data_IF_705730848499
#
_entry.id   IF_705730848499
#
_cell.length_a   1.000
_cell.length_b   1.000
_cell.length_c   1.000
_cell.angle_alpha   90.00
_cell.angle_beta   90.00
_cell.angle_gamma   90.00
#
_symmetry.space_group_name_H-M   'P 1'
#
loop_
_entity.id
_entity.type
_entity.pdbx_description
1 polymer ?
#
# COMPACT_ATOMS: atom_id res chain seq x y z
N UNK A 1 -33.73 14.96 -6.57
CA UNK A 1 -34.25 14.45 -5.52
C UNK A 1 -35.56 15.12 -5.20
N UNK A 2 -36.59 14.91 -5.41
CA UNK A 2 -37.78 15.67 -4.71
C UNK A 2 -38.56 14.94 -3.77
N UNK A 3 -38.60 15.43 -2.60
CA UNK A 3 -39.01 15.01 -1.25
C UNK A 3 -40.29 15.94 -1.26
N UNK A 4 -41.10 14.94 -0.75
CA UNK A 4 -42.95 15.09 -0.63
C UNK A 4 -43.03 14.59 0.66
N UNK A 5 -43.44 15.81 1.60
CA UNK A 5 -43.82 15.79 2.65
C UNK A 5 -44.66 15.32 3.17
N UNK A 6 -45.49 14.52 3.74
CA UNK A 6 -46.61 13.85 4.02
C UNK A 6 -46.43 13.85 6.00
N UNK A 7 -47.49 14.70 6.71
CA UNK A 7 -47.01 14.44 7.66
C UNK A 7 -47.42 12.98 8.66
N UNK A 8 -46.36 12.39 9.33
CA UNK A 8 -45.43 11.12 9.85
C UNK A 8 -45.27 9.90 8.81
N UNK A 9 -44.75 10.19 7.95
CA UNK A 9 -43.67 9.51 7.38
C UNK A 9 -42.79 9.77 6.27
N UNK A 10 -41.53 9.61 6.48
CA UNK A 10 -40.68 9.99 5.15
C UNK A 10 -40.15 8.66 4.18
N UNK A 11 -41.17 8.89 2.94
CA UNK A 11 -40.84 7.86 1.82
C UNK A 11 -39.81 8.59 0.76
N UNK A 12 -38.34 7.88 0.70
CA UNK A 12 -37.55 8.12 -0.29
C UNK A 12 -37.59 7.13 -1.65
N UNK A 13 -38.37 8.06 -2.74
CA UNK A 13 -37.96 7.08 -3.93
C UNK A 13 -36.43 6.94 -5.01
N UNK A 14 -36.11 6.13 -5.07
CA UNK A 14 -34.94 6.08 -6.11
C UNK A 14 -34.54 5.77 -7.19
N UNK A 15 -34.54 6.14 -8.13
CA UNK A 15 -34.13 6.34 -9.71
C UNK A 15 -34.49 5.18 -9.90
N UNK A 16 -34.43 3.77 -9.84
CA UNK A 16 -34.61 2.76 -9.72
C UNK A 16 -35.40 1.60 -9.19
N UNK A 17 -36.57 1.86 -9.42
CA UNK A 17 -37.44 0.95 -8.69
C UNK A 17 -37.71 0.25 -7.31
N UNK A 18 -36.58 0.94 -6.88
CA UNK A 18 -36.64 0.44 -4.99
C UNK A 18 -37.30 1.86 -3.89
N UNK A 19 -37.99 1.53 -3.48
CA UNK A 19 -38.96 2.04 -2.44
C UNK A 19 -38.12 1.91 -0.92
N UNK A 20 -37.60 2.70 -0.42
CA UNK A 20 -37.58 2.35 1.15
C UNK A 20 -38.30 2.89 2.04
N UNK A 21 -38.51 2.15 3.02
CA UNK A 21 -39.43 2.85 4.35
C UNK A 21 -38.81 3.15 5.52
N UNK A 22 -38.24 3.90 6.12
CA UNK A 22 -37.64 3.94 7.20
C UNK A 22 -39.01 4.88 7.87
N UNK A 23 -39.54 3.78 9.22
CA UNK A 23 -40.39 3.76 10.12
C UNK A 23 -39.14 4.61 11.48
N UNK A 24 -39.37 5.44 11.78
CA UNK A 24 -39.07 6.55 12.91
C UNK A 24 -40.09 6.29 14.17
N UNK A 25 -39.52 5.77 15.41
CA UNK A 25 -40.49 5.77 16.39
C UNK A 25 -41.15 7.04 17.30
N UNK A 26 -42.36 6.95 17.47
CA UNK A 26 -42.80 7.94 18.52
C UNK A 26 -42.21 7.66 19.97
N UNK A 27 -41.83 8.21 20.31
CA UNK A 27 -40.98 8.62 21.78
C UNK A 27 -42.26 8.71 22.81
N UNK A 28 -42.12 7.37 23.48
CA UNK A 28 -42.98 6.47 24.80
C UNK A 28 -42.95 5.51 24.98
N UNK A 29 -42.45 4.63 26.02
CA UNK A 29 -42.34 3.26 26.60
C UNK A 29 -41.71 2.46 26.06
N UNK A 30 -40.53 2.18 27.49
CA UNK A 30 -39.55 1.55 27.43
C UNK A 30 -39.82 -0.02 28.05
N UNK A 31 -40.31 -1.16 26.94
CA UNK A 31 -39.57 -2.11 27.54
C UNK A 31 -40.41 -3.16 26.62
N UNK A 32 -39.87 -3.44 25.31
CA UNK A 32 -40.65 -5.08 24.89
C UNK A 32 -39.52 -4.96 23.89
N UNK A 33 -39.08 -6.65 23.72
CA UNK A 33 -37.79 -6.71 22.29
C UNK A 33 -37.77 -6.10 20.69
N UNK A 34 -36.62 -5.80 20.46
CA UNK A 34 -36.86 -5.28 19.13
C UNK A 34 -37.18 -6.34 18.54
N UNK A 35 -38.53 -5.91 17.68
CA UNK A 35 -38.44 -6.51 16.30
C UNK A 35 -38.28 -5.93 15.02
N UNK A 36 -36.96 -6.47 14.68
CA UNK A 36 -36.66 -6.46 13.31
C UNK A 36 -37.63 -6.76 12.17
N UNK A 37 -38.69 -6.02 11.32
CA UNK A 37 -39.01 -6.74 10.71
C UNK A 37 -38.04 -7.12 9.37
N UNK A 38 -37.70 -7.83 9.22
CA UNK A 38 -36.58 -7.84 7.35
C UNK A 38 -38.45 -7.73 6.60
N UNK A 39 -37.69 -6.75 5.83
CA UNK A 39 -38.80 -6.34 4.61
C UNK A 39 -38.23 -7.83 3.47
N UNK A 40 -39.19 -8.81 3.32
CA UNK A 40 -39.41 -9.60 2.19
C UNK A 40 -39.74 -9.11 0.93
N UNK A 41 -38.29 -9.06 -0.26
CA UNK A 41 -38.53 -8.70 -1.56
C UNK A 41 -39.76 -9.23 -2.11
N UNK A 42 -40.57 -8.97 -2.52
CA UNK A 42 -41.49 -8.96 -3.50
C UNK A 42 -41.15 -8.63 -5.14
N UNK A 43 -40.66 -9.55 -6.03
CA UNK A 43 -40.60 -9.11 -7.34
C UNK A 43 -41.90 -9.06 -8.02
N UNK A 44 -42.90 -8.17 -8.61
CA UNK A 44 -43.95 -7.93 -9.47
C UNK A 44 -43.29 -7.97 -10.70
N UNK A 45 -43.19 -9.50 -11.43
CA UNK A 45 -43.10 -9.34 -12.93
C UNK A 45 -44.75 -9.55 -13.67
N UNK A 46 -44.72 -8.09 -14.08
CA UNK A 46 -46.31 -7.66 -14.95
C UNK A 46 -47.21 -7.74 -14.35
N UNK A 47 -47.36 -6.51 -13.75
CA UNK A 47 -49.06 -6.28 -13.90
C UNK A 47 -49.22 -4.43 -13.49
N UNK A 48 -49.75 -4.64 -14.51
CA UNK A 48 -50.12 -2.66 -15.33
C UNK A 48 -50.51 -2.13 -13.59
N UNK A 49 -49.55 -1.04 -13.27
CA UNK A 49 -50.37 0.03 -11.92
C UNK A 49 -51.59 0.47 -12.33
N UNK A 50 -52.69 0.55 -11.74
CA UNK A 50 -53.78 1.70 -11.45
C UNK A 50 -53.51 2.81 -10.83
N UNK A 51 -53.95 4.21 -11.03
CA UNK A 51 -53.18 5.09 -10.21
C UNK A 51 -54.11 5.40 -8.91
N UNK A 52 -53.62 5.70 -7.83
CA UNK A 52 -53.72 6.36 -6.79
C UNK A 52 -53.95 5.39 -5.77
N UNK A 53 -53.07 4.84 -4.63
CA UNK A 53 -53.28 3.91 -3.59
C UNK A 53 -53.88 4.92 -2.49
N UNK A 54 -54.80 4.75 -1.60
CA UNK A 54 -55.66 5.55 -0.45
C UNK A 54 -55.21 4.68 0.86
N UNK A 55 -54.82 5.41 1.54
CA UNK A 55 -54.65 4.53 2.94
C UNK A 55 -55.41 3.62 3.64
N UNK A 56 -56.32 2.83 3.27
CA UNK A 56 -57.09 1.70 3.44
C UNK A 56 -57.07 0.68 3.35
N UNK A 57 -56.14 0.32 2.77
CA UNK A 57 -55.95 -1.00 2.25
C UNK A 57 -54.85 -2.04 3.29
N UNK A 58 -54.42 -1.24 4.19
CA UNK A 58 -53.37 -2.16 5.03
C UNK A 58 -54.18 -2.91 6.48
N UNK A 59 -55.08 -2.54 6.56
CA UNK A 59 -56.50 -3.32 7.87
C UNK A 59 -57.25 -4.33 7.17
N UNK A 60 -56.90 -5.59 6.85
CA UNK A 60 -57.42 -6.83 6.83
C UNK A 60 -56.71 -7.59 5.98
N UNK A 61 -55.87 -7.80 6.98
CA UNK A 61 -54.79 -9.40 7.22
C UNK A 61 -54.47 -9.42 8.58
N UNK A 62 -56.02 -9.71 9.54
CA UNK A 62 -56.03 -10.24 10.77
C UNK A 62 -56.24 -12.28 10.94
N UNK A 63 -55.71 -13.20 11.42
CA UNK A 63 -55.88 -14.21 11.75
C UNK A 63 -55.40 -15.08 10.46
N UNK A 64 -54.31 -15.40 10.23
CA UNK A 64 -53.91 -16.53 10.12
C UNK A 64 -52.45 -17.09 10.59
N UNK A 65 -52.53 -17.90 12.04
CA UNK A 65 -51.79 -18.19 12.77
C UNK A 65 -51.15 -19.36 11.73
N UNK A 66 -49.73 -18.36 11.38
CA UNK A 66 -48.80 -18.98 11.23
C UNK A 66 -47.36 -19.30 11.95
N UNK A 67 -47.86 -20.50 12.31
CA UNK A 67 -46.40 -20.30 13.51
C UNK A 67 -45.18 -19.74 13.10
N UNK A 68 -44.62 -19.33 14.10
CA UNK A 68 -43.25 -18.38 13.13
C UNK A 68 -42.23 -19.15 13.19
N UNK A 69 -41.97 -19.33 11.63
CA UNK A 69 -40.83 -19.93 11.23
C UNK A 69 -39.66 -19.17 11.53
N UNK A 70 -38.82 -20.02 12.32
CA UNK A 70 -37.61 -19.65 13.22
C UNK A 70 -36.94 -19.08 11.79
N UNK A 71 -36.57 -17.53 12.16
CA UNK A 71 -35.56 -16.93 11.07
C UNK A 71 -34.19 -17.70 11.47
N UNK A 72 -33.91 -18.58 10.74
CA UNK A 72 -32.73 -19.52 10.60
C UNK A 72 -31.71 -18.13 11.17
N UNK A 73 -30.80 -17.50 12.13
CA UNK A 73 -30.20 -16.87 11.60
C UNK A 73 -29.19 -17.40 10.73
N UNK A 74 -29.42 -16.33 9.76
CA UNK A 74 -27.94 -15.83 8.56
C UNK A 74 -26.92 -16.34 9.33
N UNK A 75 -25.94 -17.86 9.26
CA UNK A 75 -24.81 -17.42 9.49
C UNK A 75 -23.63 -16.63 9.56
N UNK A 76 -23.46 -15.93 10.76
CA UNK A 76 -22.48 -15.15 11.23
C UNK A 76 -21.39 -15.02 10.26
N UNK A 77 -21.29 -14.04 8.87
CA UNK A 77 -20.42 -13.89 7.95
C UNK A 77 -19.02 -13.91 8.50
N UNK A 78 -18.11 -14.81 8.51
CA UNK A 78 -16.68 -15.04 8.71
C UNK A 78 -15.52 -14.34 7.57
N UNK A 79 -15.21 -12.96 7.90
CA UNK A 79 -14.70 -12.57 7.06
C UNK A 79 -13.45 -13.52 6.28
N UNK A 80 -12.85 -13.75 5.02
CA UNK A 80 -11.65 -14.42 4.38
C UNK A 80 -10.87 -13.58 4.88
N UNK A 81 -9.47 -14.29 5.40
CA UNK A 81 -8.32 -13.79 5.64
C UNK A 81 -6.94 -14.83 5.01
N UNK A 82 -5.92 -14.28 4.42
CA UNK A 82 -5.48 -14.32 3.53
C UNK A 82 -4.34 -15.58 4.38
N UNK A 83 -4.13 -16.97 3.56
CA UNK A 83 -2.87 -17.58 4.74
C UNK A 83 -1.74 -17.27 4.27
N UNK A 84 -1.53 -16.69 4.01
CA UNK A 84 0.07 -16.10 3.76
C UNK A 84 0.11 -14.70 3.70
N UNK A 85 1.11 -13.71 4.53
CA UNK A 85 1.39 -12.50 4.17
C UNK A 85 3.05 -12.54 3.70
N UNK A 86 3.28 -11.85 2.63
CA UNK A 86 4.91 -11.37 2.45
C UNK A 86 4.89 -10.07 2.22
N UNK A 87 5.70 -9.42 3.07
CA UNK A 87 6.23 -8.23 2.89
C UNK A 87 7.80 -7.76 2.53
N UNK A 88 7.49 -6.60 1.80
CA UNK A 88 8.70 -5.95 0.29
C UNK A 88 9.66 -5.18 1.03
N UNK A 89 9.26 -4.30 1.97
CA UNK A 89 9.90 -3.38 2.54
C UNK A 89 10.27 -3.23 3.95
N UNK A 90 11.08 -4.02 4.23
CA UNK A 90 11.66 -4.58 5.47
C UNK A 90 13.10 -4.29 5.45
N UNK A 91 13.04 -3.63 6.58
CA UNK A 91 14.60 -2.21 6.63
C UNK A 91 15.38 -3.70 7.95
N UNK A 92 16.82 -3.84 7.61
CA UNK A 92 17.69 -3.85 8.35
C UNK A 92 19.29 -3.25 8.18
N UNK A 93 19.90 -3.81 8.93
CA UNK A 93 20.98 -2.53 9.01
C UNK A 93 21.96 -3.79 9.10
N UNK A 94 23.53 -3.59 8.37
CA UNK A 94 24.32 -4.14 8.32
C UNK A 94 25.53 -3.16 9.15
N UNK A 95 26.51 -4.06 9.70
CA UNK A 95 27.69 -3.36 10.56
C UNK A 95 28.21 -2.04 9.38
N UNK A 96 28.77 -2.14 7.99
CA UNK A 96 28.91 -1.46 6.95
C UNK A 96 28.36 -0.41 6.70
N UNK A 97 27.15 0.01 6.73
CA UNK A 97 26.30 0.86 6.96
C UNK A 97 25.64 1.70 8.38
N UNK A 98 26.00 1.13 8.84
CA UNK A 98 25.13 1.61 10.28
C UNK A 98 25.59 2.95 10.83
N UNK A 99 27.02 3.64 10.67
CA UNK A 99 27.41 4.32 10.94
C UNK A 99 26.42 5.36 10.25
N UNK A 100 26.27 5.26 8.58
CA UNK A 100 25.62 5.84 7.86
C UNK A 100 24.00 6.60 8.74
N UNK A 101 23.29 5.30 8.65
CA UNK A 101 22.26 5.49 9.26
C UNK A 101 22.29 6.31 10.28
N UNK A 102 23.01 5.98 11.20
CA UNK A 102 23.21 6.77 12.65
C UNK A 102 23.02 8.25 12.11
N UNK A 103 23.89 8.71 11.42
CA UNK A 103 24.63 10.06 11.06
C UNK A 103 23.33 10.51 10.23
N UNK A 104 22.60 9.85 9.62
CA UNK A 104 21.39 10.69 9.02
C UNK A 104 20.10 10.80 9.82
N UNK A 105 20.82 10.87 11.27
CA UNK A 105 19.55 11.50 12.62
C UNK A 105 17.93 10.47 12.40
N UNK A 106 17.93 9.42 11.54
CA UNK A 106 16.68 8.69 11.00
C UNK A 106 16.25 7.88 12.51
N UNK A 107 17.37 7.55 13.12
CA UNK A 107 17.50 6.44 14.20
C UNK A 107 16.56 7.72 15.43
N UNK A 108 17.39 8.70 15.34
CA UNK A 108 16.97 9.64 16.69
C UNK A 108 15.29 10.39 16.60
N UNK A 109 14.54 10.39 14.97
CA UNK A 109 13.69 10.39 14.96
C UNK A 109 12.98 9.23 15.37
N UNK A 110 13.51 8.40 15.65
CA UNK A 110 12.24 6.90 15.21
C UNK A 110 11.94 6.75 16.82
N UNK A 111 11.29 5.64 17.15
CA UNK A 111 10.83 5.21 18.03
C UNK A 111 12.33 4.53 18.99
N UNK A 112 12.15 4.42 20.42
CA UNK A 112 13.16 3.64 21.31
C UNK A 112 13.40 2.38 20.73
N UNK A 113 14.63 1.88 20.28
CA UNK A 113 14.78 0.30 19.85
C UNK A 113 14.54 0.35 18.91
N UNK A 114 14.79 1.16 17.76
CA UNK A 114 14.75 0.93 16.33
C UNK A 114 16.09 0.58 16.14
N UNK A 115 17.32 1.14 16.38
CA UNK A 115 18.12 0.81 15.75
C UNK A 115 18.34 -0.92 16.19
N UNK A 116 17.97 -1.55 17.47
CA UNK A 116 18.01 -2.57 17.96
C UNK A 116 17.69 -3.78 16.59
N UNK A 117 16.39 -3.07 16.57
CA UNK A 117 15.46 -3.82 15.13
C UNK A 117 16.26 -4.06 14.20
N UNK A 118 16.64 -2.82 13.73
CA UNK A 118 16.96 -2.80 12.80
C UNK A 118 18.50 -4.18 12.26
N UNK A 119 19.18 -4.15 13.25
CA UNK A 119 20.18 -5.02 13.83
C UNK A 119 19.66 -6.37 13.91
N UNK A 120 18.15 -6.73 14.66
CA UNK A 120 18.24 -7.73 14.49
C UNK A 120 17.49 -8.36 13.45
N UNK A 121 18.12 -9.50 13.03
CA UNK A 121 17.60 -10.66 11.91
C UNK A 121 17.43 -11.91 12.14
N UNK A 122 17.32 -12.30 13.87
CA UNK A 122 17.50 -13.55 14.13
C UNK A 122 15.87 -13.78 14.87
N UNK A 123 15.51 -14.23 16.34
CA UNK A 123 14.59 -14.57 17.03
C UNK A 123 13.73 -13.65 17.29
N UNK A 124 14.32 -13.04 17.34
CA UNK A 124 13.44 -11.21 17.49
C UNK A 124 12.51 -10.85 16.63
N UNK A 125 13.30 -10.58 15.27
CA UNK A 125 12.56 -10.26 14.29
C UNK A 125 11.44 -11.31 13.98
N UNK A 126 12.03 -12.70 13.54
CA UNK A 126 11.26 -14.07 13.63
C UNK A 126 9.41 -14.01 14.51
N UNK A 127 9.68 -13.35 15.62
CA UNK A 127 9.21 -13.44 16.57
C UNK A 127 7.94 -12.29 16.31
N UNK A 128 8.51 -11.11 16.02
CA UNK A 128 7.54 -9.82 15.23
C UNK A 128 6.78 -10.33 14.39
N UNK A 129 7.55 -11.00 13.28
CA UNK A 129 6.85 -11.52 11.76
C UNK A 129 5.48 -12.36 12.64
N UNK A 130 5.77 -13.67 13.37
CA UNK A 130 4.87 -14.40 13.64
C UNK A 130 3.37 -13.71 14.39
N UNK A 131 4.04 -12.43 15.26
CA UNK A 131 3.29 -11.49 15.85
C UNK A 131 2.21 -11.04 14.85
N UNK A 132 2.99 -10.49 13.88
CA UNK A 132 2.23 -9.90 12.69
C UNK A 132 1.53 -10.59 11.25
N UNK A 133 1.56 -11.64 11.05
CA UNK A 133 1.58 -13.05 10.26
C UNK A 133 2.17 -13.21 9.29
N UNK A 134 3.24 -13.01 9.08
CA UNK A 134 3.87 -12.36 8.38
C UNK A 134 4.69 -13.84 7.89
N UNK A 135 4.20 -14.32 6.60
CA UNK A 135 5.31 -15.30 6.54
C UNK A 135 6.82 -15.54 5.89
N UNK A 136 6.50 -14.61 5.43
CA UNK A 136 8.51 -13.85 4.36
C UNK A 136 8.23 -12.38 4.45
N UNK A 137 9.61 -12.08 4.83
CA UNK A 137 10.28 -10.48 4.92
C UNK A 137 11.11 -10.21 3.61
N UNK A 138 11.25 -9.79 2.65
CA UNK A 138 12.12 -9.32 1.82
C UNK A 138 13.13 -8.22 2.53
N UNK A 139 13.91 -8.90 3.01
CA UNK A 139 14.99 -7.93 3.76
C UNK A 139 15.78 -6.68 2.62
N UNK A 140 15.73 -5.64 3.21
CA UNK A 140 16.45 -3.90 2.31
C UNK A 140 16.88 -3.61 3.37
N UNK A 141 18.32 -3.26 3.34
CA UNK A 141 19.21 -2.17 3.79
C UNK A 141 19.30 -1.02 3.80
N UNK A 142 18.75 -0.98 5.05
CA UNK A 142 18.54 0.86 5.49
C UNK A 142 19.71 1.66 5.03
N UNK A 143 19.89 2.48 4.00
CA UNK A 143 20.93 3.67 3.95
C UNK A 143 20.52 4.84 3.84
N UNK A 144 21.08 5.82 4.39
CA UNK A 144 21.24 7.10 4.10
C UNK A 144 22.32 7.64 3.06
N UNK A 145 22.78 6.67 2.55
CA UNK A 145 23.82 7.38 1.36
C UNK A 145 24.50 6.31 0.96
N UNK A 146 24.77 4.90 1.04
CA UNK A 146 25.93 3.82 1.03
C UNK A 146 25.84 3.65 -0.40
N UNK A 147 24.81 4.69 -1.78
CA UNK A 147 25.04 4.15 -2.89
C UNK A 147 26.47 4.62 -3.46
N UNK A 148 26.81 5.72 -2.39
CA UNK A 148 28.18 6.16 -2.50
C UNK A 148 29.61 5.43 -2.15
N UNK A 149 29.29 4.34 -1.61
CA UNK A 149 30.17 3.05 -1.08
C UNK A 149 29.95 1.85 -1.80
N UNK A 150 30.71 1.88 -2.73
CA UNK A 150 30.47 -0.21 -3.52
C UNK A 150 30.93 -1.18 -2.46
N UNK A 151 32.06 -0.67 -1.68
CA UNK A 151 32.35 -1.75 -1.03
C UNK A 151 31.48 -2.45 0.21
N UNK A 152 31.01 -0.54 0.67
CA UNK A 152 29.95 -1.20 1.82
C UNK A 152 28.75 -1.77 1.36
N UNK A 153 28.26 -0.97 0.01
CA UNK A 153 27.14 -2.04 -0.69
C UNK A 153 27.16 -3.27 -0.48
N UNK A 154 28.34 -3.89 -0.92
CA UNK A 154 28.94 -5.29 -0.84
C UNK A 154 28.86 -6.09 0.36
N UNK A 155 29.27 -5.78 1.24
CA UNK A 155 29.45 -5.77 3.04
C UNK A 155 28.08 -5.94 3.28
N UNK A 156 27.20 -5.17 2.97
CA UNK A 156 25.60 -5.01 3.52
C UNK A 156 25.12 -5.98 3.24
N UNK A 157 25.12 -6.28 1.61
CA UNK A 157 24.43 -7.43 0.54
C UNK A 157 24.79 -8.52 1.20
N UNK A 158 26.16 -8.92 1.75
CA UNK A 158 26.53 -10.20 2.13
C UNK A 158 25.68 -10.49 3.48
N UNK A 159 26.05 -9.28 4.68
CA UNK A 159 25.00 -9.65 5.86
C UNK A 159 23.41 -10.44 4.99
N UNK A 160 22.73 -9.33 5.08
CA UNK A 160 21.14 -9.84 3.90
C UNK A 160 21.38 -11.74 3.38
N UNK A 161 22.16 -11.49 2.79
CA UNK A 161 22.64 -12.95 2.23
C UNK A 161 22.84 -13.90 3.40
N UNK A 162 23.63 -13.45 4.34
CA UNK A 162 23.74 -14.67 5.76
C UNK A 162 22.14 -14.90 6.37
N UNK A 163 21.61 -13.72 6.23
CA UNK A 163 20.40 -13.74 7.29
C UNK A 163 19.77 -14.61 6.34
N UNK A 164 19.06 -14.57 4.98
CA UNK A 164 18.32 -15.37 4.53
C UNK A 164 19.15 -16.73 4.50
N UNK A 165 19.89 -17.24 4.85
CA UNK A 165 21.05 -18.62 4.54
C UNK A 165 20.62 -19.12 6.00
N UNK A 166 20.30 -18.43 7.28
CA UNK A 166 19.85 -18.79 8.51
C UNK A 166 18.55 -18.92 8.61
N UNK A 167 17.74 -18.14 7.89
CA UNK A 167 16.20 -18.71 7.61
C UNK A 167 15.51 -18.85 6.35
N UNK A 168 15.51 -19.43 5.67
CA UNK A 168 15.21 -19.43 4.11
C UNK A 168 14.38 -19.39 3.83
N UNK A 169 12.64 -19.92 4.77
CA UNK A 169 11.84 -19.55 4.32
C UNK A 169 10.76 -18.57 5.00
N UNK A 170 11.76 -17.93 5.67
CA UNK A 170 11.39 -16.55 6.14
C UNK A 170 11.55 -15.46 5.42
N UNK A 171 12.80 -15.48 5.41
CA UNK A 171 13.76 -13.97 4.16
C UNK A 171 13.83 -14.17 2.96
N UNK A 172 14.10 -13.36 2.49
CA UNK A 172 14.34 -13.16 0.66
C UNK A 172 14.75 -11.90 0.92
N UNK A 173 15.85 -11.17 -0.14
CA UNK A 173 16.32 -9.83 -0.21
C UNK A 173 16.84 -8.97 -1.41
N UNK A 174 15.98 -8.10 -1.45
CA UNK A 174 16.62 -6.70 -2.49
C UNK A 174 17.84 -6.69 -2.01
N UNK A 175 18.99 -5.82 -2.96
CA UNK A 175 20.24 -5.12 -2.91
C UNK A 175 20.28 -4.18 -2.51
N UNK A 176 21.59 -3.61 -2.06
CA UNK A 176 21.51 -2.29 -2.10
C UNK A 176 22.86 -2.03 -2.93
N UNK A 177 22.42 -0.90 -3.96
CA UNK A 177 23.68 -0.92 -5.00
C UNK A 177 24.30 0.46 -4.88
N UNK A 178 25.80 0.48 -5.78
CA UNK A 178 26.20 1.96 -5.46
C UNK A 178 25.72 2.51 -6.86
N UNK A 179 24.48 3.38 -6.66
CA UNK A 179 24.58 4.24 -7.76
C UNK A 179 25.13 5.84 -7.99
N UNK A 180 26.43 6.00 -7.22
CA UNK A 180 27.25 6.83 -7.49
C UNK A 180 28.11 6.44 -8.83
N UNK A 181 28.46 4.88 -8.90
CA UNK A 181 28.82 4.33 -9.99
C UNK A 181 28.06 3.30 -10.81
N UNK A 182 27.13 3.45 -11.31
CA UNK A 182 26.26 2.73 -12.66
C UNK A 182 26.51 1.50 -13.05
N UNK A 183 27.61 1.63 -13.18
CA UNK A 183 27.89 0.29 -14.11
C UNK A 183 28.33 -0.63 -13.20
N UNK A 184 29.47 0.06 -11.70
CA UNK A 184 29.20 -1.44 -10.44
C UNK A 184 28.27 -1.69 -9.60
N UNK A 185 26.88 -0.68 -9.74
CA UNK A 185 25.56 -1.07 -9.26
C UNK A 185 25.53 -1.98 -10.13
N UNK A 186 25.23 -1.62 -11.37
CA UNK A 186 24.77 -3.09 -12.80
C UNK A 186 25.28 -4.45 -12.03
N UNK A 187 26.63 -4.39 -12.27
CA UNK A 187 27.39 -5.86 -11.72
C UNK A 187 27.56 -6.35 -10.81
N UNK A 188 26.60 -5.53 -9.51
CA UNK A 188 26.19 -6.16 -8.22
C UNK A 188 25.51 -6.29 -8.17
N UNK A 189 24.29 -5.90 -8.67
CA UNK A 189 22.45 -6.20 -9.27
C UNK A 189 22.69 -7.67 -9.24
N UNK A 190 23.23 -7.74 -10.90
CA UNK A 190 24.00 -8.90 -11.51
C UNK A 190 24.47 -9.93 -10.69
N UNK A 191 25.29 -9.86 -9.94
CA UNK A 191 26.00 -10.72 -9.13
C UNK A 191 24.78 -11.10 -7.92
N UNK A 192 24.33 -10.32 -7.41
CA UNK A 192 23.08 -10.96 -6.46
C UNK A 192 22.02 -11.61 -6.70
N UNK A 193 21.59 -11.47 -7.99
CA UNK A 193 20.47 -12.07 -8.40
C UNK A 193 21.06 -12.95 -8.74
N UNK A 194 21.86 -13.48 -10.07
CA UNK A 194 22.76 -14.54 -10.86
C UNK A 194 23.43 -15.69 -9.71
N UNK A 195 23.73 -15.18 -8.55
CA UNK A 195 24.54 -16.39 -7.70
C UNK A 195 24.08 -16.49 -6.32
N UNK A 196 23.66 -15.11 -6.11
CA UNK A 196 22.85 -15.28 -4.42
C UNK A 196 21.54 -15.19 -4.34
N UNK A 197 20.79 -15.09 -5.27
CA UNK A 197 19.19 -15.48 -5.27
C UNK A 197 18.62 -14.33 -4.62
N UNK A 198 19.14 -13.42 -4.97
CA UNK A 198 18.03 -11.90 -4.75
C UNK A 198 17.00 -11.54 -5.64
N UNK A 199 15.78 -10.72 -4.84
CA UNK A 199 14.88 -10.63 -5.67
C UNK A 199 14.65 -9.44 -6.64
N UNK A 200 15.81 -8.45 -6.30
CA UNK A 200 15.85 -7.14 -6.92
C UNK A 200 17.04 -6.58 -5.66
N UNK A 201 16.46 -5.42 -6.57
CA UNK A 201 17.15 -4.38 -5.14
C UNK A 201 16.58 -3.34 -4.82
N UNK A 202 16.36 -2.08 -3.92
CA UNK A 202 16.03 -1.52 -3.27
C UNK A 202 16.90 -0.26 -3.36
N UNK A 203 16.32 0.95 -3.74
CA UNK A 203 17.19 2.11 -4.28
C UNK A 203 16.52 2.92 -3.21
N UNK A 204 17.50 4.00 -2.82
CA UNK A 204 17.04 5.12 -2.48
C UNK A 204 16.95 6.39 -3.44
N UNK A 205 16.02 7.70 -2.76
CA UNK A 205 15.20 8.82 -3.60
C UNK A 205 16.81 9.36 -4.54
N UNK A 206 17.38 9.61 -4.21
CA UNK A 206 18.15 10.69 -4.84
C UNK A 206 19.92 10.23 -4.54
N UNK A 207 21.32 10.81 -4.88
CA UNK A 207 22.05 10.58 -4.25
C UNK A 207 22.74 11.79 -3.28
N UNK A 208 23.83 11.45 -2.55
CA UNK A 208 23.98 12.75 -1.56
C UNK A 208 23.72 14.02 -1.50
N UNK A 209 23.70 14.21 -2.62
CA UNK A 209 23.92 15.76 -3.77
C UNK A 209 22.63 15.85 -4.21
N UNK A 210 21.91 15.42 -4.22
CA UNK A 210 20.45 15.60 -4.76
C UNK A 210 19.98 15.21 -6.20
N UNK A 211 21.19 14.14 -6.82
CA UNK A 211 21.01 13.51 -8.13
C UNK A 211 20.10 12.92 -7.93
N UNK A 212 18.79 12.57 -9.04
CA UNK A 212 18.01 12.20 -9.42
C UNK A 212 18.33 11.01 -10.20
N UNK A 213 17.38 10.00 -10.33
CA UNK A 213 18.20 8.93 -11.60
C UNK A 213 17.27 8.69 -12.91
N UNK A 214 16.90 9.69 -13.38
CA UNK A 214 16.36 10.18 -14.39
C UNK A 214 17.36 10.27 -15.63
N UNK A 215 18.60 10.99 -15.63
CA UNK A 215 19.60 11.37 -16.68
C UNK A 215 20.44 9.66 -17.02
N UNK A 216 20.58 9.58 -18.40
CA UNK A 216 20.94 8.52 -18.87
C UNK A 216 22.23 7.60 -18.11
N UNK A 217 22.76 8.57 -17.30
CA UNK A 217 24.33 7.61 -16.91
C UNK A 217 23.76 6.67 -15.88
N UNK A 218 22.38 6.41 -15.42
CA UNK A 218 21.64 5.71 -14.67
C UNK A 218 21.11 4.06 -15.39
N UNK A 219 21.21 4.47 -16.88
CA UNK A 219 20.87 3.76 -17.68
C UNK A 219 21.71 1.84 -17.97
N UNK A 220 22.41 1.66 -17.01
CA UNK A 220 23.14 0.27 -17.20
C UNK A 220 22.66 0.08 -16.05
N UNK A 221 21.88 0.40 -14.58
CA UNK A 221 21.33 -0.54 -13.97
C UNK A 221 20.11 -0.47 -14.03
N UNK A 222 19.38 0.20 -15.31
CA UNK A 222 18.19 0.03 -15.67
C UNK A 222 17.83 -0.94 -16.34
N UNK A 223 18.94 -1.00 -17.40
CA UNK A 223 18.97 -2.04 -18.23
C UNK A 223 19.37 -3.68 -17.90
N UNK A 224 20.26 -3.60 -16.84
CA UNK A 224 20.91 -4.62 -16.25
C UNK A 224 19.34 -5.01 -15.79
N UNK A 225 18.64 -4.60 -14.24
CA UNK A 225 17.05 -4.63 -14.10
C UNK A 225 16.36 -5.06 -15.26
N UNK A 226 15.92 -4.90 -15.89
CA UNK A 226 15.21 -5.43 -17.27
C UNK A 226 15.37 -6.62 -17.76
N UNK A 227 17.46 -6.69 -17.92
CA UNK A 227 17.75 -7.85 -18.66
C UNK A 227 17.29 -9.35 -17.47
N UNK A 228 17.45 -8.95 -16.31
CA UNK A 228 17.62 -9.78 -15.30
C UNK A 228 16.13 -9.71 -14.99
N UNK A 229 14.82 -9.05 -15.00
CA UNK A 229 13.46 -9.41 -15.19
C UNK A 229 13.50 -8.98 -13.77
N UNK A 230 13.87 -8.63 -12.66
CA UNK A 230 13.85 -8.21 -11.34
C UNK A 230 13.42 -6.41 -10.86
N UNK A 231 12.67 -6.52 -10.05
CA UNK A 231 12.09 -5.09 -9.76
C UNK A 231 13.56 -4.08 -8.82
N UNK A 232 13.54 -3.00 -9.30
CA UNK A 232 13.89 -1.57 -8.52
C UNK A 232 12.94 -1.13 -7.87
N UNK A 233 13.08 -1.37 -6.44
CA UNK A 233 12.07 -1.18 -5.31
C UNK A 233 12.81 0.75 -4.89
N UNK A 234 11.97 2.13 -5.86
CA UNK A 234 12.63 3.31 -4.96
C UNK A 234 11.64 3.25 -3.44
N UNK A 235 12.71 3.54 -2.52
CA UNK A 235 12.43 4.26 -1.52
C UNK A 235 12.82 5.54 -0.94
N UNK A 236 11.62 6.04 -0.36
CA UNK A 236 12.36 7.82 0.29
C UNK A 236 13.77 7.84 0.74
N UNK A 237 14.18 8.87 0.97
CA UNK A 237 15.31 9.55 1.43
C UNK A 237 14.67 10.99 1.54
N UNK A 238 15.84 11.42 3.08
CA UNK A 238 15.47 12.83 3.10
C UNK A 238 16.10 13.41 2.17
N UNK A 239 15.18 14.62 1.66
CA UNK A 239 16.12 15.21 1.04
C UNK A 239 17.08 16.00 1.18
N UNK A 240 17.32 16.92 0.16
CA UNK A 240 18.80 18.03 0.72
C UNK A 240 18.64 18.58 1.63
N UNK A 241 20.00 19.78 2.41
CA UNK A 241 19.56 20.17 3.83
C UNK A 241 19.21 21.24 2.70
N UNK A 242 19.08 21.83 1.43
CA UNK A 242 18.64 23.17 0.74
C UNK A 242 17.26 23.10 0.73
N UNK A 243 16.40 21.97 -0.44
CA UNK A 243 15.63 21.93 0.14
C UNK A 243 14.71 21.55 1.43
N UNK A 244 15.31 21.07 2.33
CA UNK A 244 14.91 21.34 3.74
C UNK A 244 14.46 22.66 4.11
N UNK A 245 15.58 23.89 3.98
CA UNK A 245 15.68 24.77 4.50
C UNK A 245 14.69 26.00 3.32
N UNK A 246 14.11 25.76 2.46
CA UNK A 246 13.41 25.87 1.69
C UNK A 246 12.19 25.67 1.70
N UNK A 247 11.73 24.09 1.51
CA UNK A 247 10.62 23.96 1.60
C UNK A 247 9.95 23.41 3.31
N UNK A 248 10.44 23.22 3.72
CA UNK A 248 10.01 22.02 5.20
C UNK A 248 10.75 23.01 6.20
N UNK A 249 11.46 24.00 6.46
CA UNK A 249 11.64 24.81 7.84
C UNK A 249 10.88 25.62 8.05
N UNK A 250 10.64 26.09 9.03
CA UNK A 250 9.56 27.09 9.40
C UNK A 250 9.26 27.14 11.32
N UNK A 251 8.69 27.98 11.35
CA UNK A 251 8.17 28.60 12.92
C UNK A 251 6.97 27.65 12.85
N UNK A 252 7.57 26.61 13.59
CA UNK A 252 6.70 25.46 13.96
C UNK A 252 6.21 26.10 15.14
N UNK A 253 4.85 25.02 16.23
CA UNK A 253 4.74 25.47 17.21
C UNK A 253 5.60 24.03 17.85
N UNK A 254 5.62 22.87 17.17
CA UNK A 254 6.71 21.94 18.13
C UNK A 254 7.93 21.66 17.24
N UNK A 255 8.96 22.21 17.80
CA UNK A 255 9.92 21.22 17.24
C UNK A 255 10.72 20.73 16.42
N UNK A 256 9.85 19.40 16.79
CA UNK A 256 9.91 17.92 15.91
C UNK A 256 8.81 18.19 14.00
N UNK A 257 8.35 19.34 14.53
CA UNK A 257 7.20 19.31 13.28
C UNK A 257 8.28 19.29 11.88
N UNK A 258 9.18 20.40 11.77
CA UNK A 258 10.10 20.26 10.40
C UNK A 258 10.49 18.68 9.92
N UNK A 259 11.22 18.36 11.25
CA UNK A 259 11.76 16.68 10.75
C UNK A 259 10.74 15.56 10.78
N UNK A 260 9.40 15.53 10.95
CA UNK A 260 8.56 14.65 10.42
C UNK A 260 7.81 15.35 9.49
N UNK A 261 7.63 16.68 9.00
CA UNK A 261 6.44 16.55 8.16
C UNK A 261 8.10 16.56 6.79
N UNK A 262 9.13 16.63 6.95
CA UNK A 262 10.18 16.40 5.67
C UNK A 262 10.22 14.90 4.97
N UNK A 263 9.43 13.77 6.37
CA UNK A 263 9.49 12.58 6.36
C UNK A 263 8.63 12.19 5.96
N UNK A 264 8.07 11.06 6.75
CA UNK A 264 7.22 10.24 6.62
C UNK A 264 5.29 10.72 7.00
N UNK A 265 5.57 11.88 7.01
CA UNK A 265 3.87 13.05 7.25
C UNK A 265 3.72 13.64 5.88
N UNK A 266 4.61 14.25 5.01
CA UNK A 266 4.59 14.65 3.52
C UNK A 266 5.80 14.37 2.56
N UNK A 267 6.75 15.00 3.27
CA UNK A 267 8.13 15.31 2.09
C UNK A 267 8.70 13.83 1.53
N UNK A 268 8.62 12.89 2.23
CA UNK A 268 9.05 11.44 1.58
C UNK A 268 8.52 11.23 0.45
N UNK A 269 7.02 11.42 0.41
CA UNK A 269 5.92 10.77 -0.68
C UNK A 269 6.23 11.81 -1.86
N UNK A 270 6.11 13.19 -1.40
CA UNK A 270 5.86 14.04 -2.65
C UNK A 270 6.83 13.90 -3.33
N UNK A 271 8.71 13.82 -2.38
CA UNK A 271 10.14 13.46 -3.10
C UNK A 271 10.22 12.27 -4.27
N UNK A 272 9.67 11.17 -3.67
CA UNK A 272 9.23 10.15 -4.55
C UNK A 272 8.43 10.62 -5.59
N UNK A 273 7.10 10.60 -5.48
CA UNK A 273 6.40 10.62 -6.65
C UNK A 273 6.86 11.66 -8.03
N UNK A 274 7.51 12.88 -7.25
CA UNK A 274 8.42 13.19 -8.22
C UNK A 274 9.59 12.61 -8.97
N UNK A 275 10.31 11.96 -8.11
CA UNK A 275 11.44 11.34 -9.01
C UNK A 275 10.66 10.27 -10.33
N UNK A 276 9.64 9.85 -9.95
CA UNK A 276 9.01 8.77 -10.83
C UNK A 276 8.54 9.85 -11.65
N UNK A 277 7.94 11.08 -11.29
CA UNK A 277 7.44 11.72 -13.07
C UNK A 277 8.65 12.23 -13.51
N UNK A 278 9.43 12.99 -13.00
CA UNK A 278 11.08 12.84 -13.92
C UNK A 278 11.95 11.54 -14.21
N UNK A 279 11.46 10.59 -14.25
CA UNK A 279 11.70 9.46 -14.81
C UNK A 279 11.04 8.97 -16.19
N UNK A 280 9.55 9.51 -15.88
CA UNK A 280 8.77 9.00 -16.44
C UNK A 280 9.12 10.30 -17.44
N UNK A 281 9.14 11.49 -17.14
CA UNK A 281 9.41 12.85 -18.77
C UNK A 281 10.67 12.89 -19.31
N UNK A 282 11.98 11.80 -18.47
CA UNK A 282 12.72 11.60 -19.36
C UNK A 282 13.16 10.45 -19.78
N UNK A 283 11.80 9.83 -20.13
CA UNK A 283 11.54 8.84 -20.80
C UNK A 283 12.39 7.51 -20.84
N UNK A 284 12.68 7.33 -19.72
CA UNK A 284 13.46 6.11 -18.97
C UNK A 284 12.70 4.95 -19.47
N UNK A 285 11.32 5.21 -19.04
CA UNK A 285 10.27 4.22 -19.60
C UNK A 285 10.00 3.38 -21.10
N UNK A 286 10.46 4.79 -22.09
CA UNK A 286 10.40 4.11 -23.32
C UNK A 286 11.66 3.84 -23.82
N UNK A 287 13.35 4.30 -22.93
CA UNK A 287 14.28 3.01 -23.04
C UNK A 287 14.15 1.91 -22.64
N UNK A 288 13.63 1.48 -21.51
CA UNK A 288 13.30 0.22 -20.35
C UNK A 288 11.87 -0.25 -20.43
N UNK A 289 11.07 -0.28 -21.77
CA UNK A 289 9.86 -0.20 -21.59
C UNK A 289 9.45 -1.75 -20.50
N UNK A 290 10.43 -2.89 -20.54
CA UNK A 290 10.05 -4.03 -19.39
C UNK A 290 10.50 -3.63 -17.75
N UNK A 291 11.38 -2.73 -17.79
CA UNK A 291 11.43 -2.38 -16.41
C UNK A 291 10.26 -2.04 -15.44
N UNK A 292 11.10 -3.08 -14.24
CA UNK A 292 9.85 -2.93 -13.10
C UNK A 292 9.83 -2.04 -12.23
N UNK A 293 9.53 -1.37 -11.55
CA UNK A 293 9.48 -0.13 -10.40
C UNK A 293 8.79 -0.14 -9.52
N UNK A 294 9.05 -0.60 -8.01
CA UNK A 294 8.51 -0.87 -7.21
C UNK A 294 8.49 0.46 -6.52
N UNK A 295 7.01 1.12 -5.79
CA UNK A 295 7.13 2.42 -4.78
C UNK A 295 6.11 2.08 -3.42
N UNK A 296 6.91 2.54 -2.19
CA UNK A 296 5.69 2.31 -1.01
C UNK A 296 4.71 3.16 -0.90
N UNK A 297 4.38 2.99 0.17
CA UNK A 297 3.60 4.08 0.32
C UNK A 297 2.00 4.38 0.24
N UNK A 298 1.44 3.32 -0.29
CA UNK A 298 0.16 3.22 -1.13
C UNK A 298 0.52 4.32 -2.66
N UNK A 299 1.63 4.20 -3.08
CA UNK A 299 2.04 4.89 -4.47
C UNK A 299 2.52 6.22 -4.08
N UNK A 300 3.04 6.37 -3.23
CA UNK A 300 3.51 7.95 -3.18
C UNK A 300 3.14 8.80 -3.94
N UNK A 301 1.87 9.23 -3.11
CA UNK A 301 0.62 10.35 -3.57
C UNK A 301 0.60 10.11 -5.39
N UNK A 302 0.78 9.77 -6.27
CA UNK A 302 0.97 9.68 -7.26
C UNK A 302 -0.40 9.27 -7.57
N UNK A 303 -1.40 8.28 -7.37
CA UNK A 303 -2.79 8.01 -7.26
C UNK A 303 -3.44 9.14 -7.28
N UNK A 304 -3.18 10.60 -6.83
CA UNK A 304 -4.50 11.61 -6.76
C UNK A 304 -4.16 12.25 -8.03
N UNK A 305 -2.72 12.21 -8.62
CA UNK A 305 -2.38 12.86 -9.83
C UNK A 305 -2.10 12.06 -10.79
N UNK A 306 -2.48 10.84 -11.50
CA UNK A 306 -2.36 10.55 -12.39
C UNK A 306 -2.53 10.95 -13.79
N UNK A 307 -4.58 10.77 -13.70
CA UNK A 307 -5.53 12.02 -14.35
C UNK A 307 -4.92 13.50 -15.34
N UNK A 308 -4.40 14.21 -13.78
CA UNK A 308 -3.82 15.85 -14.33
C UNK A 308 -2.36 15.66 -14.86
N UNK A 309 -1.60 14.62 -14.45
CA UNK A 309 -0.30 14.21 -14.97
C UNK A 309 -0.48 14.07 -16.92
N UNK A 310 -1.19 13.09 -16.85
CA UNK A 310 -2.03 12.53 -18.82
C UNK A 310 -2.63 13.79 -18.99
N UNK A 311 -3.30 14.40 -18.34
CA UNK A 311 -3.85 15.47 -19.05
C UNK A 311 -3.19 16.59 -19.10
N UNK A 312 -2.02 16.89 -18.47
CA UNK A 312 -1.17 18.42 -18.95
C UNK A 312 -0.31 17.64 -20.46
N UNK A 313 -0.21 16.48 -20.66
CA UNK A 313 1.05 16.04 -21.74
C UNK A 313 2.30 16.33 -21.39
N UNK A 314 2.86 16.08 -19.75
CA UNK A 314 4.50 16.22 -19.99
C UNK A 314 5.25 15.85 -21.04
N UNK A 315 4.51 14.41 -21.61
CA UNK A 315 5.52 13.54 -22.52
C UNK A 315 4.18 13.63 -23.49
N UNK A 316 4.52 13.70 -24.90
CA UNK A 316 3.41 13.56 -26.32
C UNK A 316 3.31 12.17 -26.73
N UNK A 317 4.60 11.04 -26.58
CA UNK A 317 4.58 9.67 -27.40
C UNK A 317 3.92 8.77 -26.30
N UNK A 318 4.08 9.15 -24.93
CA UNK A 318 3.93 7.85 -23.84
C UNK A 318 2.95 8.90 -22.78
N UNK A 319 2.34 8.18 -22.65
CA UNK A 319 1.00 8.33 -21.66
C UNK A 319 1.48 7.88 -19.68
N UNK A 320 1.54 8.64 -19.01
CA UNK A 320 1.29 8.12 -17.45
C UNK A 320 0.79 6.81 -16.60
N UNK A 321 -0.59 7.16 -17.38
CA UNK A 321 -1.42 5.87 -17.29
C UNK A 321 -0.81 4.98 -17.68
N UNK A 322 -0.08 4.96 -18.91
CA UNK A 322 0.59 3.56 -19.86
C UNK A 322 1.83 3.15 -18.77
N UNK A 323 2.55 4.20 -18.05
CA UNK A 323 3.96 3.54 -17.44
C UNK A 323 3.71 3.66 -15.94
N UNK A 324 2.30 3.88 -15.11
CA UNK A 324 1.45 3.17 -14.04
C UNK A 324 1.48 2.04 -14.47
N UNK A 325 0.50 1.89 -15.17
CA UNK A 325 -0.09 0.11 -15.70
C UNK A 325 0.78 -0.71 -16.13
N UNK A 326 2.16 -0.50 -16.69
CA UNK A 326 3.18 -1.63 -17.50
C UNK A 326 4.14 -1.42 -16.74
N UNK A 327 4.78 -0.39 -15.65
CA UNK A 327 6.32 -0.06 -14.94
C UNK A 327 6.37 -0.38 -13.45
N UNK A 328 4.96 -0.09 -13.07
CA UNK A 328 5.16 0.58 -11.17
C UNK A 328 4.40 -0.32 -10.89
N UNK A 329 4.58 -0.76 -10.08
CA UNK A 329 4.05 -1.63 -8.60
C UNK A 329 3.95 -0.85 -7.72
N UNK A 330 2.87 -0.87 -6.24
CA UNK A 330 2.68 -0.45 -5.41
C UNK A 330 2.52 -1.16 -4.15
N UNK A 331 3.76 -0.52 -3.26
CA UNK A 331 2.90 -1.23 -2.04
C UNK A 331 2.34 -0.59 -0.74
N UNK A 332 1.57 -1.21 0.19
CA UNK A 332 0.64 -0.32 1.38
C UNK A 332 1.58 -0.18 2.62
N UNK A 333 2.85 -0.32 2.17
CA UNK A 333 3.93 -0.24 3.52
C UNK A 333 3.56 1.24 4.48
N UNK A 334 3.84 1.32 5.95
CA UNK A 334 2.98 2.36 6.66
C UNK A 334 1.73 2.80 6.11
N UNK A 335 1.29 2.35 5.35
CA UNK A 335 -0.38 3.27 4.96
C UNK A 335 -1.63 2.20 4.94
N UNK A 336 -1.74 2.10 6.37
CA UNK A 336 -2.51 1.03 6.85
C UNK A 336 -4.14 1.83 6.87
N UNK A 337 -4.49 2.07 5.97
CA UNK A 337 -5.64 3.24 6.21
C UNK A 337 -6.80 2.39 4.75
N UNK A 338 -8.18 2.10 4.79
CA UNK A 338 -9.00 1.31 3.76
C UNK A 338 -9.05 2.71 2.81
N UNK A 339 -9.42 3.87 3.59
CA UNK A 339 -9.58 4.78 2.30
C UNK A 339 -8.53 4.82 1.68
N UNK A 340 -7.29 5.17 1.96
CA UNK A 340 -6.17 5.27 1.03
C UNK A 340 -6.13 4.29 -0.26
N UNK A 341 -5.92 3.01 0.68
CA UNK A 341 -6.09 1.79 -0.40
C UNK A 341 -7.24 1.73 -1.27
N UNK A 342 -8.69 2.09 -1.15
CA UNK A 342 -9.57 1.97 -1.92
C UNK A 342 -9.29 3.38 -3.53
N UNK A 343 -8.92 4.56 -2.47
CA UNK A 343 -8.27 4.98 -3.87
C UNK A 343 -6.84 4.61 -4.81
N UNK A 344 -6.41 4.06 -4.07
CA UNK A 344 -5.17 3.21 -4.74
C UNK A 344 -5.79 2.37 -5.62
N UNK A 345 -6.89 1.47 -5.45
CA UNK A 345 -8.00 0.38 -6.19
C UNK A 345 -8.44 1.36 -7.55
N UNK A 346 -8.89 2.77 -7.29
CA UNK A 346 -9.09 3.44 -8.70
C UNK A 346 -8.46 3.55 -9.87
N UNK A 347 -7.40 3.40 -9.28
CA UNK A 347 -5.84 3.62 -10.62
C UNK A 347 -5.11 2.84 -11.02
N UNK A 348 -4.99 1.82 -9.70
CA UNK A 348 -4.07 0.52 -10.11
C UNK A 348 -4.93 -0.67 -9.68
N UNK A 349 -4.23 -1.58 -10.47
CA UNK A 349 -5.33 -3.03 -10.55
C UNK A 349 -4.80 -3.82 -9.91
N UNK A 350 -5.05 -4.74 -9.41
CA UNK A 350 -5.02 -5.38 -8.05
C UNK A 350 -3.80 -5.93 -7.81
N UNK A 351 -3.20 -6.63 -9.11
CA UNK A 351 -1.96 -7.29 -8.99
C UNK A 351 -0.83 -6.40 -9.37
N UNK A 352 -0.84 -5.12 -9.32
CA UNK A 352 0.30 -4.17 -9.26
C UNK A 352 0.34 -3.43 -7.39
N UNK A 353 -0.37 -3.76 -6.74
CA UNK A 353 -0.73 -3.56 -4.99
C UNK A 353 -0.58 -4.85 -4.37
N UNK A 354 0.62 -5.01 -3.40
CA UNK A 354 1.31 -5.70 -2.59
C UNK A 354 1.10 -5.05 -1.14
N UNK A 355 0.75 -5.94 0.17
CA UNK A 355 0.98 -6.21 1.07
C UNK A 355 2.54 -5.47 1.60
N UNK A 356 2.92 -4.76 2.48
CA UNK A 356 4.47 -4.52 3.15
C UNK A 356 3.89 -3.62 4.23
N UNK A 357 4.82 -3.66 5.35
CA UNK A 357 4.84 -3.07 6.34
C UNK A 357 5.33 -1.46 6.85
N UNK A 358 6.63 -1.40 5.74
CA UNK A 358 7.93 -0.95 6.57
C UNK A 358 8.45 -0.60 7.68
N UNK A 359 8.86 -2.20 8.40
CA UNK A 359 9.47 -2.50 9.57
C UNK A 359 10.75 -2.18 9.71
N UNK A 360 11.53 -1.46 10.55
CA UNK A 360 11.14 -1.37 12.07
C UNK A 360 9.93 -0.14 11.80
N UNK A 361 10.32 0.37 11.35
CA UNK A 361 9.23 2.10 11.49
C UNK A 361 8.29 1.65 11.63
N UNK A 362 7.38 1.40 11.22
CA UNK A 362 5.86 0.89 11.30
C UNK A 362 5.74 -0.34 12.19
N UNK A 363 3.94 -0.38 12.69
CA UNK A 363 4.67 -1.64 13.39
C UNK A 363 3.47 -2.43 12.66
N UNK A 364 4.12 -3.66 12.64
CA UNK A 364 3.59 -5.19 12.40
C UNK A 364 2.37 -6.03 12.60
N UNK A 365 1.89 -5.14 13.58
CA UNK A 365 0.54 -5.66 13.92
C UNK A 365 -0.06 -4.78 13.61
N UNK A 366 -0.22 -3.75 13.52
CA UNK A 366 -0.81 -2.80 12.70
C UNK A 366 -1.68 -2.89 11.35
N UNK A 367 -0.50 -3.34 10.80
CA UNK A 367 -0.26 -4.10 9.46
C UNK A 367 -1.56 -5.32 9.20
N UNK A 368 -1.21 -6.06 10.11
CA UNK A 368 -2.08 -7.26 10.55
C UNK A 368 -3.52 -6.78 10.43
N UNK A 369 -3.82 -5.76 11.03
CA UNK A 369 -5.30 -5.41 11.45
C UNK A 369 -5.43 -4.35 10.49
N UNK A 370 -4.91 -4.46 9.66
CA UNK A 370 -5.20 -3.50 8.51
C UNK A 370 -5.76 -4.48 7.58
N UNK A 371 -5.16 -5.37 7.32
CA UNK A 371 -5.34 -6.61 6.34
C UNK A 371 -7.21 -7.37 6.73
N UNK A 372 -7.45 -7.58 8.25
CA UNK A 372 -8.63 -7.41 8.84
C UNK A 372 -9.45 -6.60 8.55
N UNK A 373 -9.42 -5.41 8.51
CA UNK A 373 -10.37 -4.58 8.12
C UNK A 373 -10.46 -4.70 6.70
N UNK A 374 -9.49 -4.53 5.74
CA UNK A 374 -9.91 -4.76 4.54
C UNK A 374 -11.26 -6.40 4.25
N UNK A 375 -10.70 -7.26 4.93
CA UNK A 375 -11.50 -8.43 5.00
C UNK A 375 -12.90 -8.17 5.58
N UNK A 376 -12.97 -7.34 6.79
CA UNK A 376 -14.35 -7.24 7.50
C UNK A 376 -14.99 -6.50 6.55
N UNK A 377 -14.69 -4.91 5.87
CA UNK A 377 -15.01 -4.28 5.07
C UNK A 377 -15.90 -4.60 3.71
N UNK A 378 -15.15 -5.77 3.00
CA UNK A 378 -15.29 -6.60 1.97
C UNK A 378 -14.57 -5.87 1.00
N UNK A 379 -13.70 -5.06 1.12
CA UNK A 379 -12.74 -4.19 0.21
C UNK A 379 -12.51 -5.49 -1.04
N UNK A 380 -11.70 -6.26 -0.69
CA UNK A 380 -11.19 -7.17 -1.88
C UNK A 380 -12.54 -8.35 -1.59
N UNK A 381 -12.52 -9.12 -2.86
CA UNK A 381 -12.92 -10.16 -2.85
C UNK A 381 -11.84 -11.87 -2.46
N UNK A 382 -11.87 -12.77 -2.16
CA UNK A 382 -11.14 -13.82 -1.40
C UNK A 382 -9.93 -13.94 -2.23
N UNK A 383 -10.23 -13.85 -3.64
CA UNK A 383 -9.26 -14.00 -4.68
C UNK A 383 -8.36 -12.63 -4.26
N UNK A 384 -8.86 -11.48 -4.64
CA UNK A 384 -8.07 -10.09 -4.63
C UNK A 384 -7.18 -10.35 -3.07
N UNK A 385 -7.28 -10.44 -1.83
CA UNK A 385 -7.30 -10.93 -0.99
C UNK A 385 -5.52 -11.61 -1.15
N UNK A 386 -5.88 -12.83 -2.10
CA UNK A 386 -4.57 -13.56 -1.62
C UNK A 386 -3.56 -12.93 -2.88
N UNK A 387 -3.91 -12.20 -4.11
CA UNK A 387 -2.99 -11.01 -4.77
C UNK A 387 -2.46 -10.83 -3.92
N UNK A 388 -2.77 -9.89 -3.39
CA UNK A 388 -2.74 -8.07 -2.25
C UNK A 388 -1.80 -8.86 -1.40
N UNK A 389 -2.08 -9.89 -0.24
CA UNK A 389 -1.26 -10.12 0.24
C UNK A 389 0.09 -11.34 0.44
N UNK A 390 0.17 -12.20 -0.92
CA UNK A 390 1.08 -12.60 -1.50
C UNK A 390 1.46 -13.14 -3.02
N UNK A 391 0.37 -13.41 -3.39
CA UNK A 391 0.35 -14.09 -4.84
C UNK A 391 1.20 -12.72 -5.47
N UNK A 392 0.89 -11.69 -5.45
CA UNK A 392 1.70 -10.55 -6.45
C UNK A 392 3.03 -10.33 -6.23
N UNK A 393 3.72 -10.78 -4.94
CA UNK A 393 4.98 -10.51 -4.66
C UNK A 393 5.61 -11.84 -5.32
N UNK A 394 5.08 -13.22 -4.40
CA UNK A 394 5.23 -14.53 -5.10
C UNK A 394 5.73 -14.22 -7.15
N UNK A 395 4.64 -13.74 -7.71
CA UNK A 395 4.71 -13.81 -8.89
C UNK A 395 6.00 -12.40 -9.40
N UNK A 396 6.08 -11.23 -8.95
CA UNK A 396 6.71 -10.30 -9.24
C UNK A 396 8.20 -11.02 -8.59
N UNK A 397 8.50 -11.77 -7.54
CA UNK A 397 9.71 -11.91 -7.12
C UNK A 397 10.15 -13.03 -7.45
N UNK A 398 8.95 -14.11 -8.32
CA UNK A 398 9.25 -15.83 -8.30
C UNK A 398 9.77 -16.59 -7.10
N UNK A 399 8.98 -16.03 -5.77
CA UNK A 399 9.26 -16.92 -4.91
C UNK A 399 9.25 -18.15 -4.47
#
# INVERSE_FOLDING_TARGET
>A
MRTVQSDSNTVCLGRNETVYFLASRPTSIPSTPITIITCTYLRYKDAHLPPRFTSSHCYQHRRQSHSPTFLQALPSYKPYLPKRLIALEEHVVSPSLEAEVIASGLIQRSAPGTLEKLKNVGTGRIADMDAGRLSLMVLAQQSASGMEDPDGCSKANNAVQDAIKSNPKRFAGFAVLPLATPDQGAAELERRVKKLGFRGAMIWNHLKDGTYFDGGRFDPVFAKAQELDVPLSLHPDSPTQDIFQRLFAGDYVQPQTAGRFITNSWGWHVDVGTHILRRYGAGVFDRFPKLKVMIGHNGEDLPMFIDRVNSTALRNDTTFDRVWNTNIWTTTSAFFTVRAFQQLRQVAPIERIMYSVDYPFSNITAGWQFVQQLAEQRVLTNQEMNLFAYKNAEKLLKL
#
